data_IF_166527486224
#
_entry.id   IF_166527486224
#
_cell.length_a   1.000
_cell.length_b   1.000
_cell.length_c   1.000
_cell.angle_alpha   90.00
_cell.angle_beta   90.00
_cell.angle_gamma   90.00
#
_symmetry.space_group_name_H-M   'P 1'
#
loop_
_entity.id
_entity.type
_entity.pdbx_description
1 polymer ?
#
# COMPACT_ATOMS: atom_id res chain seq x y z
N UNK A 1 -0.90 -7.01 -20.57
CA UNK A 1 -2.17 -7.37 -19.00
C UNK A 1 -3.57 -6.97 -19.24
N UNK A 2 -4.40 -7.78 -19.06
CA UNK A 2 -5.22 -7.52 -19.21
C UNK A 2 -5.94 -6.71 -17.99
N UNK A 3 -7.45 -5.92 -17.90
CA UNK A 3 -7.79 -5.28 -16.93
C UNK A 3 -7.99 -5.78 -15.85
N UNK A 4 -8.51 -7.27 -15.77
CA UNK A 4 -8.81 -8.13 -14.79
C UNK A 4 -7.73 -8.66 -14.41
N UNK A 5 -6.68 -9.02 -15.37
CA UNK A 5 -5.04 -9.61 -14.87
C UNK A 5 -4.40 -8.23 -13.52
N UNK A 6 -4.41 -7.06 -14.52
CA UNK A 6 -4.11 -5.90 -13.08
C UNK A 6 -4.71 -5.84 -12.02
N UNK A 7 -6.37 -6.12 -12.30
CA UNK A 7 -7.16 -6.07 -11.13
C UNK A 7 -6.37 -6.87 -9.77
N UNK A 8 -6.35 -8.10 -10.78
CA UNK A 8 -6.19 -8.99 -9.33
C UNK A 8 -4.48 -9.17 -9.11
N UNK A 9 -4.19 -8.46 -9.61
CA UNK A 9 -2.59 -7.95 -8.99
C UNK A 9 -2.64 -6.65 -8.29
N UNK A 10 -3.52 -6.06 -8.47
CA UNK A 10 -3.60 -4.93 -7.53
C UNK A 10 -4.04 -5.31 -6.27
N UNK A 11 -5.22 -6.13 -6.10
CA UNK A 11 -5.96 -6.66 -5.28
C UNK A 11 -5.35 -7.38 -3.98
N UNK A 12 -3.97 -8.26 -4.87
CA UNK A 12 -3.13 -8.63 -4.03
C UNK A 12 -2.01 -8.27 -3.84
N UNK A 13 -1.97 -7.45 -4.04
CA UNK A 13 -0.76 -6.21 -3.46
C UNK A 13 -1.40 -5.80 -2.12
N UNK A 14 -2.23 -4.78 -2.45
CA UNK A 14 -3.17 -4.30 -1.42
C UNK A 14 -3.47 -5.27 -0.29
N UNK A 15 -4.22 -6.71 -0.61
CA UNK A 15 -4.24 -7.13 0.81
C UNK A 15 -3.15 -8.15 1.43
N UNK A 16 -2.05 -8.07 0.78
CA UNK A 16 -0.73 -7.89 1.36
C UNK A 16 -0.17 -7.23 1.83
N UNK A 17 -0.25 -5.96 1.59
CA UNK A 17 0.30 -4.30 2.37
C UNK A 17 -0.92 -3.80 3.49
N UNK A 18 -1.80 -4.60 3.72
CA UNK A 18 -3.01 -4.60 4.73
C UNK A 18 -2.51 -5.30 5.63
N UNK A 19 -2.17 -6.40 4.94
CA UNK A 19 -2.06 -7.86 6.48
C UNK A 19 -0.89 -7.28 6.70
N UNK A 20 0.31 -6.55 6.11
CA UNK A 20 1.40 -6.48 6.97
C UNK A 20 1.50 -5.18 7.49
N UNK A 21 0.37 -4.00 7.65
CA UNK A 21 -0.15 -2.79 8.02
C UNK A 21 -0.87 -3.71 9.42
N UNK A 22 -1.85 -4.88 9.56
CA UNK A 22 -2.33 -4.91 10.49
C UNK A 22 -1.95 -5.80 11.41
N UNK A 23 -0.35 -6.28 11.22
CA UNK A 23 0.40 -7.15 12.05
C UNK A 23 1.31 -6.18 12.57
N UNK A 24 1.64 -4.90 11.73
CA UNK A 24 2.34 -3.69 12.28
C UNK A 24 2.21 -3.44 13.88
N UNK A 25 0.71 -3.38 13.92
CA UNK A 25 -0.56 -2.44 14.52
C UNK A 25 -0.47 -3.25 15.76
N UNK A 26 -0.29 -4.96 15.33
CA UNK A 26 -0.52 -5.73 16.64
C UNK A 26 0.49 -5.71 17.27
N UNK A 27 1.76 -6.31 16.93
CA UNK A 27 3.25 -6.01 17.49
C UNK A 27 3.44 -4.78 18.34
N UNK A 28 2.43 -3.43 17.91
CA UNK A 28 3.22 -2.26 18.26
C UNK A 28 2.32 -2.19 20.29
N UNK A 29 1.35 -2.78 20.19
CA UNK A 29 0.55 -3.22 21.28
C UNK A 29 1.29 -3.94 22.70
N UNK A 30 2.35 -4.52 22.10
CA UNK A 30 3.00 -5.26 22.64
C UNK A 30 4.70 -4.36 23.29
N UNK A 31 4.94 -3.49 22.73
CA UNK A 31 6.05 -2.53 22.94
C UNK A 31 6.40 -1.71 23.20
N UNK A 32 7.23 -0.93 23.71
CA UNK A 32 7.19 0.21 25.35
C UNK A 32 7.35 1.24 24.03
N UNK A 33 6.62 2.27 24.84
CA UNK A 33 5.81 3.50 24.23
C UNK A 33 7.21 4.25 23.66
N UNK A 34 8.20 4.46 23.47
CA UNK A 34 9.10 4.64 22.63
C UNK A 34 8.90 4.15 20.99
N UNK A 35 9.06 2.93 21.24
CA UNK A 35 8.86 2.19 19.92
C UNK A 35 7.32 2.20 19.55
N UNK A 36 6.09 2.31 20.61
CA UNK A 36 4.88 2.45 20.12
C UNK A 36 4.95 3.75 19.05
N UNK A 37 5.24 5.19 20.17
CA UNK A 37 5.18 6.23 19.31
C UNK A 37 5.69 6.10 17.66
N UNK A 38 6.71 5.47 17.08
CA UNK A 38 7.57 5.55 16.37
C UNK A 38 6.74 4.30 15.19
N UNK A 39 6.46 3.72 15.81
CA UNK A 39 5.41 2.38 14.75
C UNK A 39 3.82 3.61 15.19
N UNK A 40 3.53 4.07 15.59
CA UNK A 40 2.32 4.50 15.89
C UNK A 40 2.56 6.06 14.42
N UNK A 41 3.66 6.82 14.37
CA UNK A 41 4.03 7.55 13.18
C UNK A 41 4.10 6.67 11.77
N UNK A 42 4.59 5.40 12.09
CA UNK A 42 4.57 4.75 10.41
C UNK A 42 3.56 4.56 9.91
N UNK A 43 2.74 4.04 11.27
CA UNK A 43 1.20 3.72 10.56
C UNK A 43 0.71 4.60 9.80
N UNK A 44 0.20 6.21 10.55
CA UNK A 44 0.07 7.12 10.43
C UNK A 44 0.70 7.53 8.49
N UNK A 45 1.38 7.01 8.23
CA UNK A 45 2.32 7.68 6.99
C UNK A 45 1.87 6.58 6.23
N UNK A 46 1.63 5.04 6.67
CA UNK A 46 1.31 4.16 5.22
C UNK A 46 0.01 4.30 5.27
N UNK A 47 -1.12 4.46 6.10
CA UNK A 47 -2.40 4.75 5.89
C UNK A 47 -2.94 5.20 4.92
N UNK A 48 -2.27 6.43 4.78
CA UNK A 48 -2.72 7.37 3.53
C UNK A 48 -2.37 7.19 1.95
N UNK A 49 -1.00 6.23 2.29
CA UNK A 49 -0.72 5.77 1.44
C UNK A 49 -1.40 4.37 0.26
N UNK A 50 -1.89 3.65 1.65
CA UNK A 50 -2.40 2.48 1.39
C UNK A 50 -3.70 2.83 0.61
N UNK A 51 -4.81 3.74 0.88
CA UNK A 51 -5.56 4.62 0.56
C UNK A 51 -5.36 4.98 -0.66
N UNK A 52 -4.18 5.40 -0.89
CA UNK A 52 -4.06 6.31 -2.31
C UNK A 52 -3.84 4.87 -3.51
N UNK A 53 -3.72 3.68 -3.41
CA UNK A 53 -3.25 2.19 -3.80
C UNK A 53 -5.01 2.53 -4.23
N UNK A 54 -5.72 1.74 -2.68
CA UNK A 54 -6.92 1.23 -3.02
C UNK A 54 -8.05 2.18 -4.01
N UNK A 55 -7.51 3.79 -3.74
CA UNK A 55 -8.48 4.85 -4.79
C UNK A 55 -8.14 4.45 -5.88
N UNK A 56 -6.70 4.45 -6.67
CA UNK A 56 -5.87 4.25 -7.80
C UNK A 56 -7.06 2.82 -8.43
N UNK A 57 -6.36 1.79 -7.58
CA UNK A 57 -7.53 0.28 -7.74
C UNK A 57 -9.21 0.40 -8.28
N UNK A 58 -9.64 1.13 -7.36
CA UNK A 58 -10.78 1.47 -7.68
C UNK A 58 -11.02 2.19 -9.34
N UNK A 59 -10.63 3.68 -9.19
CA UNK A 59 -10.73 3.97 -10.84
C UNK A 59 -10.52 2.95 -11.97
N UNK A 60 -9.06 2.10 -11.85
CA UNK A 60 -9.22 1.24 -12.81
C UNK A 60 -10.79 0.18 -12.88
N UNK A 61 -10.91 -0.44 -11.74
CA UNK A 61 -12.04 -1.15 -11.61
C UNK A 61 -13.57 -0.29 -12.41
N UNK A 62 -13.91 0.71 -12.17
CA UNK A 62 -14.47 1.57 -12.62
C UNK A 62 -14.52 1.76 -14.23
N UNK A 63 -13.91 1.77 -14.54
CA UNK A 63 -13.19 2.49 -15.95
C UNK A 63 -13.91 1.19 -16.73
N UNK A 64 -14.63 2.08 -18.08
CA UNK A 64 -15.44 0.88 -19.26
C UNK A 64 -14.16 0.59 -19.71
N UNK A 65 -14.76 -0.80 -20.15
CA UNK A 65 -14.09 -2.11 -21.07
C UNK A 65 -13.84 -1.41 -22.37
N UNK A 66 -14.64 -0.57 -23.21
CA UNK A 66 -14.27 0.36 -23.87
C UNK A 66 -13.29 1.41 -24.20
N UNK A 67 -13.01 1.85 -22.85
CA UNK A 67 -12.04 3.01 -22.61
C UNK A 67 -11.10 2.67 -22.09
N UNK A 68 -10.83 1.54 -21.48
CA UNK A 68 -9.59 0.84 -21.30
C UNK A 68 -8.55 1.00 -21.95
N UNK A 69 -8.18 0.63 -23.02
CA UNK A 69 -7.50 0.79 -24.12
C UNK A 69 -6.39 2.19 -24.10
N UNK A 70 -7.80 3.19 -23.91
CA UNK A 70 -7.12 4.40 -24.19
C UNK A 70 -6.51 4.89 -22.56
N UNK A 71 -7.06 4.68 -21.60
CA UNK A 71 -6.74 4.91 -20.16
C UNK A 71 -5.71 3.84 -19.67
N UNK A 72 -5.54 2.98 -19.72
CA UNK A 72 -4.46 1.98 -19.70
C UNK A 72 -3.33 2.62 -18.94
N UNK A 73 -2.01 2.82 -19.76
CA UNK A 73 -1.18 3.36 -19.04
C UNK A 73 -1.09 4.92 -18.31
N UNK A 74 -1.84 5.35 -18.05
CA UNK A 74 -1.87 6.30 -17.54
C UNK A 74 -3.00 6.13 -15.96
N UNK A 75 -3.43 5.14 -16.18
CA UNK A 75 -4.14 3.81 -14.69
C UNK A 75 -2.28 3.47 -14.17
N UNK A 76 -1.98 2.27 -15.37
CA UNK A 76 -0.81 2.15 -14.58
C UNK A 76 0.30 2.49 -14.25
N UNK A 77 0.74 3.94 -14.98
CA UNK A 77 1.65 5.33 -14.21
C UNK A 77 1.36 5.54 -12.55
N UNK A 78 -0.27 5.06 -12.85
CA UNK A 78 -0.43 5.86 -11.29
C UNK A 78 -0.93 4.85 -10.46
N UNK A 79 -0.99 3.67 -10.39
CA UNK A 79 -0.48 2.63 -9.79
C UNK A 79 0.90 2.40 -9.57
N UNK A 80 1.63 1.86 -10.21
CA UNK A 80 3.01 2.26 -9.99
C UNK A 80 3.92 3.10 -9.38
N UNK A 81 3.32 4.23 -8.90
CA UNK A 81 3.42 5.18 -8.53
C UNK A 81 2.99 5.30 -6.88
N UNK A 82 1.62 5.02 -7.15
CA UNK A 82 0.85 4.76 -5.67
C UNK A 82 1.94 3.27 -4.77
N UNK A 83 2.32 2.55 -5.76
CA UNK A 83 3.33 1.18 -5.05
C UNK A 83 4.22 1.78 -4.58
N UNK A 84 4.78 2.20 -5.51
CA UNK A 84 6.47 3.12 -5.10
C UNK A 84 6.36 3.96 -3.61
N UNK A 85 5.66 4.72 -3.50
CA UNK A 85 5.15 5.25 -2.14
C UNK A 85 4.90 4.51 -1.17
N UNK A 86 4.02 3.13 -1.09
CA UNK A 86 3.81 2.63 -0.06
C UNK A 86 5.52 1.77 0.03
N UNK A 87 6.25 1.67 -1.02
CA UNK A 87 7.70 0.56 -0.67
C UNK A 87 8.86 1.71 0.03
N UNK A 88 8.82 2.77 -0.63
CA UNK A 88 9.00 4.01 -0.01
C UNK A 88 9.15 3.87 1.71
N UNK A 89 7.61 4.02 1.88
CA UNK A 89 7.04 4.07 3.51
C UNK A 89 7.48 2.71 4.26
N UNK A 90 7.28 1.81 3.82
CA UNK A 90 7.68 0.27 4.10
C UNK A 90 9.84 0.44 4.60
N UNK A 91 10.28 0.95 3.36
CA UNK A 91 11.62 0.73 3.87
C UNK A 91 12.13 2.03 4.76
N UNK A 92 11.43 3.12 5.15
CA UNK A 92 11.29 3.95 6.31
C UNK A 92 11.07 3.38 7.61
N UNK A 93 10.03 2.79 7.78
CA UNK A 93 9.52 1.75 8.74
C UNK A 93 11.04 0.88 8.97
N UNK A 94 10.75 0.13 8.20
CA UNK A 94 12.12 -0.84 8.73
C UNK A 94 13.16 -0.14 9.15
N UNK A 95 13.66 0.62 8.16
CA UNK A 95 14.85 1.86 9.26
C UNK A 95 14.78 2.33 10.33
N UNK A 96 13.62 2.91 10.94
CA UNK A 96 13.10 3.16 11.82
C UNK A 96 12.72 2.51 13.22
N UNK A 97 12.28 1.43 13.28
CA UNK A 97 11.88 -0.10 13.33
C UNK A 97 12.20 -1.16 13.69
N UNK A 98 13.98 -1.31 13.20
CA UNK A 98 14.03 -2.58 12.57
C UNK A 98 14.50 -3.71 13.43
N UNK A 99 14.93 -3.22 15.03
CA UNK A 99 14.18 -3.89 15.72
C UNK A 99 13.07 -4.59 15.94
N UNK A 100 12.06 -3.96 15.34
CA UNK A 100 11.01 -4.79 16.03
C UNK A 100 10.65 -5.44 14.74
N UNK A 101 11.34 -5.97 13.55
CA UNK A 101 11.24 -6.81 12.72
C UNK A 101 12.54 -8.60 12.10
N UNK A 102 13.55 -7.58 13.59
CA UNK A 102 14.55 -8.84 13.55
C UNK A 102 14.43 -9.92 14.15
#
# INVERSE_FOLDING_TARGET
MTKEELLAKMKATIDEQQVKLESLKDKAIDESQEALDDVRAAIADLEPKLEQAKAKALEIAESADDVWDDVKESLESGWDEATSKLEEGWNSVTSSVKSFFS
#
